data_IF_240366291881
#
_entry.id   IF_240366291881
#
_cell.length_a   1.000
_cell.length_b   1.000
_cell.length_c   1.000
_cell.angle_alpha   90.00
_cell.angle_beta   90.00
_cell.angle_gamma   90.00
#
_symmetry.space_group_name_H-M   'P 1'
#
loop_
_entity.id
_entity.type
_entity.pdbx_description
1 polymer ?
#
# COMPACT_ATOMS: atom_id res chain seq x y z
N UNK A 1 1.81 -19.86 -18.16
CA UNK A 1 1.37 -20.66 -17.25
C UNK A 1 0.01 -20.66 -15.93
N UNK A 2 -0.80 -21.25 -16.13
CA UNK A 2 -1.73 -20.72 -14.88
C UNK A 2 -1.46 -21.00 -13.66
N UNK A 3 -0.45 -21.36 -13.18
CA UNK A 3 -0.03 -21.34 -11.71
C UNK A 3 1.27 -19.94 -11.57
N UNK A 4 1.25 -19.14 -12.17
CA UNK A 4 2.20 -17.79 -12.06
C UNK A 4 1.28 -16.88 -12.01
N UNK A 5 0.08 -17.24 -12.47
CA UNK A 5 -1.59 -16.54 -12.05
C UNK A 5 -1.90 -17.03 -10.96
N UNK A 6 -2.36 -18.06 -10.68
CA UNK A 6 -2.64 -17.95 -9.31
C UNK A 6 -1.68 -17.54 -7.99
N UNK A 7 -0.26 -18.06 -8.40
CA UNK A 7 0.39 -17.10 -7.54
C UNK A 7 0.22 -15.87 -7.14
N UNK A 8 0.19 -14.91 -8.25
CA UNK A 8 -0.34 -13.53 -8.37
C UNK A 8 -1.13 -13.42 -7.29
N UNK A 9 -2.61 -13.95 -7.84
CA UNK A 9 -3.68 -14.08 -6.98
C UNK A 9 -3.53 -13.96 -5.53
N UNK A 10 -2.98 -15.18 -4.96
CA UNK A 10 -2.35 -15.74 -3.47
C UNK A 10 -1.48 -14.45 -3.03
N UNK A 11 -0.64 -13.81 -3.70
CA UNK A 11 0.22 -12.51 -2.63
C UNK A 11 -0.91 -11.48 -2.79
N UNK A 12 -1.81 -11.14 -3.88
CA UNK A 12 -2.68 -10.02 -3.35
C UNK A 12 -3.87 -10.30 -2.02
N UNK A 13 -3.94 -11.21 -2.21
CA UNK A 13 -4.67 -12.12 -1.11
C UNK A 13 -4.25 -12.64 0.25
N UNK A 14 -2.98 -12.51 0.00
CA UNK A 14 -1.98 -12.36 1.08
C UNK A 14 -1.52 -10.98 2.28
N UNK A 15 -1.46 -10.32 0.75
CA UNK A 15 -1.67 -8.43 0.84
C UNK A 15 -2.93 -7.83 2.14
N UNK A 16 -4.15 -8.41 1.31
CA UNK A 16 -5.00 -7.78 2.22
C UNK A 16 -4.72 -8.76 3.72
N UNK A 17 -4.74 -9.70 3.61
CA UNK A 17 -4.31 -10.56 4.88
C UNK A 17 -3.00 -10.10 5.91
N UNK A 18 -2.45 -9.58 5.20
CA UNK A 18 -1.55 -8.30 5.94
C UNK A 18 -1.87 -7.23 6.76
N UNK A 19 -2.60 -6.53 5.82
CA UNK A 19 -3.47 -5.34 6.57
C UNK A 19 -4.23 -5.29 7.46
N UNK A 20 -4.79 -6.78 7.73
CA UNK A 20 -6.07 -6.71 8.85
C UNK A 20 -4.91 -7.55 10.10
N UNK A 21 -3.69 -8.32 9.81
CA UNK A 21 -2.79 -8.50 10.91
C UNK A 21 -2.42 -7.19 11.82
N UNK A 22 -1.72 -6.34 10.88
CA UNK A 22 -0.95 -5.01 11.14
C UNK A 22 -1.95 -3.98 12.04
N UNK A 23 -3.71 -3.87 11.29
CA UNK A 23 -4.59 -3.62 12.68
C UNK A 23 -4.79 -4.19 13.87
N UNK A 24 -4.85 -5.51 13.53
CA UNK A 24 -4.83 -6.44 15.00
C UNK A 24 -3.56 -6.09 15.77
N UNK A 25 -2.07 -5.85 15.50
CA UNK A 25 -1.56 -6.03 16.12
C UNK A 25 -1.58 -4.50 16.82
N UNK A 26 -1.96 -3.48 16.79
CA UNK A 26 -2.35 -2.15 17.15
C UNK A 26 -3.43 -2.57 18.74
N UNK A 27 -4.44 -3.41 17.91
CA UNK A 27 -5.43 -3.27 19.05
C UNK A 27 -4.47 -4.66 20.36
N UNK A 28 -3.84 -5.50 19.63
CA UNK A 28 -3.75 -6.30 21.02
C UNK A 28 -2.29 -6.14 21.59
N UNK A 29 -0.90 -5.64 20.89
CA UNK A 29 0.31 -5.27 21.17
C UNK A 29 0.58 -4.39 21.64
N UNK A 30 -0.12 -3.07 20.84
CA UNK A 30 -0.14 -1.26 20.18
C UNK A 30 1.66 -1.24 19.92
N UNK A 31 1.92 -0.59 20.81
CA UNK A 31 3.41 -0.11 20.26
C UNK A 31 4.33 -0.95 20.45
N UNK A 32 4.08 -2.05 21.18
CA UNK A 32 5.46 -3.16 21.53
C UNK A 32 5.47 -4.38 19.52
N UNK A 33 4.36 -4.10 19.21
CA UNK A 33 4.56 -4.51 17.49
C UNK A 33 5.20 -4.01 16.36
N UNK A 34 5.70 -2.37 16.73
CA UNK A 34 6.29 -1.66 15.43
C UNK A 34 7.45 -2.20 15.08
N UNK A 35 8.13 -2.79 15.49
CA UNK A 35 8.99 -3.84 14.33
C UNK A 35 8.27 -4.90 14.12
N UNK A 36 7.18 -5.87 14.69
CA UNK A 36 6.83 -6.52 13.69
C UNK A 36 5.65 -5.79 12.56
N UNK A 37 5.12 -4.92 12.74
CA UNK A 37 4.44 -4.31 11.93
C UNK A 37 5.52 -3.40 10.79
N UNK A 38 6.28 -2.80 10.89
CA UNK A 38 7.56 -2.84 9.82
C UNK A 38 7.81 -3.82 8.87
N UNK A 39 7.97 -4.42 9.35
CA UNK A 39 8.35 -5.67 8.58
C UNK A 39 7.20 -6.22 8.02
N UNK A 40 5.84 -6.86 8.45
CA UNK A 40 4.69 -6.87 7.48
C UNK A 40 4.58 -5.95 6.85
N UNK A 41 4.42 -4.66 6.89
CA UNK A 41 4.50 -3.60 5.55
C UNK A 41 5.42 -3.50 4.25
N UNK A 42 6.62 -3.32 4.85
CA UNK A 42 7.38 -4.20 3.63
C UNK A 42 7.27 -5.37 2.99
N UNK A 43 6.71 -6.50 3.58
CA UNK A 43 6.82 -7.95 3.32
C UNK A 43 5.43 -7.51 2.48
N UNK A 44 4.40 -6.47 2.53
CA UNK A 44 3.15 -6.24 1.51
C UNK A 44 3.38 -5.50 0.50
N UNK A 45 4.53 -4.37 0.61
CA UNK A 45 5.11 -3.59 -0.75
C UNK A 45 6.07 -4.51 -1.24
N UNK A 46 7.00 -5.80 -0.63
CA UNK A 46 7.31 -6.70 -1.80
C UNK A 46 6.32 -7.85 -1.99
N UNK A 47 4.79 -8.25 -1.76
CA UNK A 47 4.42 -9.13 -3.04
C UNK A 47 3.47 -8.20 -3.90
N UNK A 48 3.56 -7.09 -3.90
CA UNK A 48 2.98 -6.02 -4.41
C UNK A 48 3.99 -5.65 -5.75
N UNK A 49 5.16 -6.02 -5.86
CA UNK A 49 6.04 -5.93 -6.35
C UNK A 49 6.48 -7.34 -7.30
N UNK A 50 6.11 -8.02 -6.63
CA UNK A 50 6.20 -9.41 -6.92
C UNK A 50 4.94 -10.25 -7.82
N UNK A 51 3.85 -9.83 -7.39
CA UNK A 51 2.55 -10.09 -8.41
C UNK A 51 2.81 -9.50 -9.37
N UNK A 52 3.35 -8.43 -9.48
CA UNK A 52 2.85 -7.77 -10.75
C UNK A 52 3.94 -8.39 -11.78
N UNK A 53 5.10 -8.51 -11.15
CA UNK A 53 6.05 -9.26 -12.26
C UNK A 53 5.81 -10.54 -12.49
N UNK A 54 5.09 -11.62 -11.41
CA UNK A 54 4.78 -12.70 -11.61
C UNK A 54 3.47 -12.43 -12.86
N UNK A 55 2.21 -11.37 -12.50
CA UNK A 55 1.22 -11.62 -13.56
C UNK A 55 1.90 -11.30 -14.97
N UNK A 56 2.40 -10.37 -15.05
CA UNK A 56 2.83 -9.94 -16.34
C UNK A 56 4.13 -11.12 -16.78
N UNK A 57 4.85 -11.88 -16.18
CA UNK A 57 5.84 -13.03 -17.01
C UNK A 57 4.35 -14.06 -17.37
N UNK A 58 3.14 -14.04 -16.64
CA UNK A 58 2.27 -14.71 -17.07
C UNK A 58 1.64 -14.34 -19.10
N UNK A 59 1.69 -15.72 -19.44
CA UNK A 59 1.42 -15.39 -21.12
C UNK A 59 -0.19 -15.00 -20.73
N UNK A 60 -0.93 -15.27 -20.02
CA UNK A 60 -2.45 -14.90 -19.68
C UNK A 60 -3.42 -13.91 -19.52
N UNK A 61 -3.68 -13.44 -21.14
CA UNK A 61 -3.95 -11.82 -21.06
C UNK A 61 -5.82 -11.85 -20.39
N UNK A 62 -6.25 -12.97 -19.73
CA UNK A 62 -7.47 -12.68 -19.53
C UNK A 62 -7.21 -12.01 -17.60
N UNK A 63 -8.22 -10.83 -17.61
CA UNK A 63 -8.34 -10.18 -16.85
C UNK A 63 -8.98 -11.15 -15.42
N UNK A 64 -8.49 -10.91 -14.48
CA UNK A 64 -9.03 -11.78 -13.56
C UNK A 64 -9.80 -10.75 -12.57
N UNK A 65 -10.49 -11.40 -11.79
CA UNK A 65 -11.56 -10.22 -11.15
C UNK A 65 -10.54 -9.92 -9.14
N UNK A 66 -9.72 -10.78 -9.14
CA UNK A 66 -8.60 -10.55 -8.05
C UNK A 66 -7.71 -9.02 -8.68
N UNK A 67 -7.32 -9.13 -10.22
CA UNK A 67 -6.49 -8.38 -10.46
C UNK A 67 -6.73 -6.69 -10.86
N UNK A 68 -8.29 -7.07 -11.08
CA UNK A 68 -9.00 -5.81 -11.00
C UNK A 68 -9.30 -4.79 -9.14
N UNK A 69 -8.79 -6.03 -9.02
CA UNK A 69 -9.46 -5.90 -6.96
C UNK A 69 -8.33 -5.61 -6.34
N UNK A 70 -7.04 -5.48 -6.92
CA UNK A 70 -5.78 -5.29 -6.69
C UNK A 70 -5.64 -4.24 -5.14
N UNK A 71 -6.08 -2.96 -5.85
CA UNK A 71 -6.23 -2.04 -5.17
C UNK A 71 -6.81 -1.90 -4.05
N UNK A 72 -7.83 -2.58 -3.57
CA UNK A 72 -8.56 -3.07 -2.21
C UNK A 72 -7.84 -3.48 -1.27
N UNK A 73 -6.42 -4.77 -1.84
CA UNK A 73 -5.66 -5.36 -1.30
C UNK A 73 -5.11 -4.28 -0.14
N UNK A 74 -4.73 -3.18 -0.93
CA UNK A 74 -3.52 -1.78 -0.83
C UNK A 74 -4.25 -0.87 0.22
N UNK A 75 -5.06 -0.75 -0.33
CA UNK A 75 -6.14 -0.24 0.62
C UNK A 75 -6.54 -0.54 2.12
N UNK A 76 -6.50 -1.90 1.72
CA UNK A 76 -6.72 -2.77 3.16
C UNK A 76 -5.45 -2.42 4.00
N UNK A 77 -4.26 -2.56 3.14
CA UNK A 77 -2.64 -2.34 3.92
C UNK A 77 -2.98 -0.95 4.72
N UNK A 78 -3.71 -0.23 4.08
CA UNK A 78 -3.82 1.37 4.36
C UNK A 78 -4.13 1.64 5.73
N UNK A 79 -5.68 0.89 5.74
CA UNK A 79 -6.50 1.25 6.62
C UNK A 79 -6.16 0.40 8.20
N UNK A 80 -5.24 -0.47 8.04
CA UNK A 80 -4.54 -1.47 8.78
C UNK A 80 -3.28 -0.43 9.48
N UNK A 81 -2.60 -0.13 8.53
CA UNK A 81 -1.75 1.21 9.15
C UNK A 81 -1.94 1.56 9.85
N UNK A 82 -3.38 2.90 9.51
CA UNK A 82 -3.75 3.95 10.17
C UNK A 82 -4.27 3.44 11.24
N UNK A 83 -5.19 2.35 10.82
CA UNK A 83 -5.62 1.69 12.57
C UNK A 83 -4.86 1.79 13.46
N UNK A 84 -3.38 0.83 13.09
CA UNK A 84 -2.44 0.74 14.20
C UNK A 84 -1.57 1.73 14.43
N UNK A 85 -1.45 3.03 14.06
CA UNK A 85 -0.26 4.20 14.09
C UNK A 85 -1.98 4.84 15.16
N UNK A 86 -3.12 4.83 15.10
CA UNK A 86 -4.03 5.61 15.99
C UNK A 86 -4.42 4.91 17.57
N UNK A 87 -4.07 3.49 17.25
CA UNK A 87 -4.59 2.48 18.20
C UNK A 87 -3.00 2.19 19.42
N UNK A 88 -2.33 2.44 18.76
CA UNK A 88 -0.85 2.80 19.58
C UNK A 88 -0.50 3.52 19.87
N UNK A 89 -1.49 4.39 19.94
CA UNK A 89 -1.37 6.01 20.54
C UNK A 89 0.40 7.00 19.69
N UNK A 90 0.45 6.41 18.24
CA UNK A 90 1.27 7.21 17.66
C UNK A 90 1.01 8.55 16.78
N UNK A 91 -0.58 8.89 16.40
CA UNK A 91 -0.86 9.48 16.22
C UNK A 91 -2.33 9.84 16.99
N UNK A 92 -2.66 11.08 17.19
CA UNK A 92 -4.27 11.14 18.04
C UNK A 92 -4.88 11.11 17.61
N UNK A 93 -6.25 10.03 17.93
CA UNK A 93 -7.60 9.76 17.77
C UNK A 93 -8.21 10.23 17.02
N UNK A 94 -8.27 12.06 16.94
CA UNK A 94 -9.06 12.65 16.01
C UNK A 94 -8.47 12.69 15.03
N UNK A 95 -7.00 12.61 14.89
CA UNK A 95 -6.35 12.72 13.11
C UNK A 95 -6.27 11.37 12.25
N UNK A 96 -6.42 10.56 13.09
CA UNK A 96 -6.68 8.86 12.54
C UNK A 96 -8.37 9.09 12.31
N UNK A 97 -9.04 9.43 12.69
CA UNK A 97 -10.51 9.36 12.21
C UNK A 97 -10.94 10.57 11.38
N UNK A 98 -9.88 11.53 11.66
CA UNK A 98 -9.82 12.93 10.05
C UNK A 98 -9.25 12.26 9.14
N UNK A 99 -8.03 11.46 9.05
CA UNK A 99 -7.40 10.91 7.72
C UNK A 99 -8.85 9.19 7.37
N UNK A 100 -9.77 9.03 8.16
CA UNK A 100 -10.12 7.55 7.43
C UNK A 100 -11.60 8.19 6.81
N UNK A 101 -12.17 9.47 7.72
CA UNK A 101 -13.46 9.84 7.42
C UNK A 101 -12.97 10.40 6.20
N UNK A 102 -11.93 11.21 5.94
CA UNK A 102 -11.99 12.17 4.40
C UNK A 102 -11.68 11.39 3.57
N UNK A 103 -10.76 10.42 3.81
CA UNK A 103 -10.50 9.24 2.53
C UNK A 103 -11.88 9.09 2.80
N UNK A 104 -12.68 8.29 3.01
CA UNK A 104 -13.78 7.96 2.67
C UNK A 104 -15.06 8.72 1.96
N UNK A 105 -14.97 10.01 2.26
CA UNK A 105 -15.67 11.26 1.78
C UNK A 105 -15.56 11.59 0.30
N UNK A 106 -13.94 11.74 0.51
CA UNK A 106 -13.61 11.85 -1.05
C UNK A 106 -13.04 10.81 -1.77
N UNK A 107 -13.11 9.23 -1.83
CA UNK A 107 -13.69 8.60 -2.31
C UNK A 107 -14.98 8.64 -2.90
N UNK A 108 -15.81 8.74 -2.19
CA UNK A 108 -17.34 8.92 -2.34
C UNK A 108 -17.51 9.83 -3.52
N UNK A 109 -17.00 10.92 -3.35
CA UNK A 109 -17.23 11.82 -4.39
C UNK A 109 -17.22 12.13 -5.39
N UNK A 110 -15.17 11.85 -5.50
CA UNK A 110 -14.62 11.90 -6.54
C UNK A 110 -13.87 9.77 -6.38
N UNK A 111 -14.70 8.91 -7.26
CA UNK A 111 -14.10 7.62 -7.36
C UNK A 111 -13.15 7.81 -7.98
N UNK A 112 -11.94 7.42 -8.08
CA UNK A 112 -10.59 7.35 -8.86
C UNK A 112 -9.56 6.78 -8.55
N UNK A 113 -9.17 5.77 -9.19
CA UNK A 113 -7.86 4.89 -8.58
C UNK A 113 -6.64 5.26 -8.17
N UNK A 114 -6.49 6.60 -8.95
CA UNK A 114 -5.46 7.56 -8.64
C UNK A 114 -5.79 8.60 -7.24
N UNK A 115 -7.31 8.39 -6.82
CA UNK A 115 -6.88 9.30 -5.60
C UNK A 115 -6.53 8.45 -4.58
N UNK A 116 -7.58 7.28 -4.69
CA UNK A 116 -6.90 5.77 -3.53
C UNK A 116 -5.76 5.89 -3.56
N UNK A 117 -4.94 5.81 -4.57
CA UNK A 117 -3.72 5.42 -4.77
C UNK A 117 -3.09 6.54 -3.93
N UNK A 118 -3.15 8.31 -3.94
CA UNK A 118 -2.54 9.15 -3.42
C UNK A 118 -3.00 9.69 -1.75
N UNK A 119 -3.99 8.53 -1.24
CA UNK A 119 -4.97 8.59 0.31
C UNK A 119 -4.18 7.69 0.48
N UNK A 120 -3.90 6.32 -0.05
CA UNK A 120 -3.07 5.62 0.74
C UNK A 120 -2.01 5.81 1.10
N UNK A 121 -0.96 6.67 0.26
CA UNK A 121 0.10 7.33 0.83
C UNK A 121 0.42 8.06 1.82
N UNK A 122 -0.85 8.50 2.61
CA UNK A 122 -0.66 9.17 3.80
C UNK A 122 -0.54 8.44 5.08
N UNK A 123 -1.19 7.01 5.22
CA UNK A 123 -0.84 6.48 6.28
C UNK A 123 0.31 5.68 5.94
N UNK A 124 1.16 5.44 4.80
CA UNK A 124 2.41 5.20 4.67
C UNK A 124 3.25 6.14 4.71
N UNK A 125 3.46 7.17 4.86
CA UNK A 125 3.99 8.13 4.86
C UNK A 125 4.41 8.34 6.55
N UNK A 126 3.19 8.24 7.28
CA UNK A 126 3.06 8.03 8.85
C UNK A 126 3.64 7.16 9.55
N UNK A 127 3.61 5.70 9.11
CA UNK A 127 4.52 4.43 8.91
C UNK A 127 6.03 4.60 8.84
N UNK A 128 6.57 5.05 7.64
CA UNK A 128 7.83 5.53 7.48
C UNK A 128 8.52 6.22 8.68
N UNK A 129 7.58 7.93 8.82
CA UNK A 129 8.14 8.82 9.90
C UNK A 129 8.03 8.17 11.50
N UNK A 130 7.02 7.14 11.75
CA UNK A 130 6.84 6.51 13.45
C UNK A 130 7.95 5.48 13.34
N UNK A 131 8.75 5.04 12.17
CA UNK A 131 9.56 4.12 11.81
C UNK A 131 11.02 4.89 12.31
N UNK A 132 11.32 6.12 11.85
CA UNK A 132 12.74 6.75 11.95
C UNK A 132 12.87 7.54 13.54
N UNK A 133 11.52 7.85 13.85
CA UNK A 133 11.54 8.04 15.24
C UNK A 133 11.55 7.10 16.51
N UNK A 134 10.80 6.22 16.47
CA UNK A 134 11.22 5.10 17.37
C UNK A 134 11.96 3.99 17.38
N UNK A 135 11.65 3.39 15.69
CA UNK A 135 13.15 2.48 15.76
C UNK A 135 13.59 2.44 14.73
N UNK A 136 15.05 3.89 14.67
CA UNK A 136 15.44 4.27 13.51
C UNK A 136 16.14 3.11 12.31
N UNK A 137 16.42 2.12 12.92
CA UNK A 137 17.17 1.25 12.18
C UNK A 137 16.38 0.70 11.31
N UNK A 138 14.83 0.27 11.47
CA UNK A 138 14.21 -0.12 10.65
C UNK A 138 13.71 0.84 9.97
N UNK A 139 13.52 2.60 10.39
CA UNK A 139 13.20 3.31 9.44
C UNK A 139 14.47 3.30 7.58
N UNK A 140 15.62 3.42 8.30
CA UNK A 140 16.37 3.41 7.53
C UNK A 140 16.55 1.80 6.51
N UNK A 141 16.12 0.79 6.92
CA UNK A 141 15.68 -0.71 6.44
C UNK A 141 14.97 -0.23 5.07
N UNK A 142 13.67 -0.01 5.99
CA UNK A 142 12.45 1.06 4.79
C UNK A 142 12.79 1.21 3.82
N UNK A 143 13.54 2.61 3.76
CA UNK A 143 14.48 3.43 2.94
C UNK A 143 14.79 2.42 2.14
N UNK A 144 16.46 1.67 2.74
CA UNK A 144 16.77 1.01 1.82
C UNK A 144 16.03 0.11 0.91
N UNK A 145 15.36 -0.97 1.40
CA UNK A 145 14.22 -1.36 1.08
C UNK A 145 13.66 -0.90 -0.11
N UNK A 146 12.88 0.53 -0.11
CA UNK A 146 12.23 1.66 -1.29
C UNK A 146 13.57 1.44 -2.68
N UNK A 147 14.66 1.83 -2.23
CA UNK A 147 15.83 1.66 -2.75
C UNK A 147 15.98 1.23 -3.95
N UNK A 148 16.08 -0.22 -3.18
CA UNK A 148 15.75 -1.77 -3.63
C UNK A 148 14.92 -1.61 -4.60
N UNK A 149 13.50 -1.86 -4.31
CA UNK A 149 12.72 -2.00 -5.17
C UNK A 149 12.77 -0.70 -6.28
N UNK A 150 12.91 0.54 -6.42
CA UNK A 150 12.94 1.29 -7.20
C UNK A 150 14.41 0.61 -7.79
N UNK A 151 15.34 0.46 -7.58
CA UNK A 151 16.37 -0.19 -8.36
C UNK A 151 16.41 -1.37 -9.73
N UNK A 152 14.91 -2.25 -8.77
CA UNK A 152 14.74 -3.28 -9.51
C UNK A 152 13.56 -3.35 -10.62
N UNK A 153 12.93 -2.22 -10.42
CA UNK A 153 12.19 -1.55 -11.20
C UNK A 153 11.98 -0.44 -12.28
N UNK A 154 13.24 0.03 -12.28
CA UNK A 154 13.99 1.21 -12.45
C UNK A 154 13.83 1.07 -14.14
N UNK A 155 14.14 -0.05 -14.81
CA UNK A 155 14.25 -0.28 -16.54
C UNK A 155 12.49 0.50 -17.11
N UNK A 156 11.43 0.36 -15.84
CA UNK A 156 9.90 0.53 -16.51
C UNK A 156 9.72 1.88 -15.50
N UNK A 157 10.21 2.13 -14.70
CA UNK A 157 9.47 3.70 -14.03
C UNK A 157 9.48 4.63 -14.90
N UNK A 158 10.23 4.65 -15.91
CA UNK A 158 10.53 6.30 -16.72
C UNK A 158 9.38 5.94 -17.92
N UNK A 159 9.68 5.06 -17.92
CA UNK A 159 8.84 4.34 -19.49
C UNK A 159 7.07 4.42 -19.23
N UNK A 160 6.84 3.65 -18.27
CA UNK A 160 5.39 3.63 -17.95
C UNK A 160 4.43 4.47 -16.73
N UNK A 161 5.20 4.48 -15.74
CA UNK A 161 4.57 5.25 -14.44
C UNK A 161 4.72 6.89 -14.36
N UNK A 162 5.56 7.80 -15.28
CA UNK A 162 5.23 8.87 -15.35
C UNK A 162 4.40 9.42 -16.31
N UNK A 163 4.30 8.84 -17.81
CA UNK A 163 3.12 8.93 -18.57
C UNK A 163 2.09 8.95 -17.93
N UNK A 164 1.52 7.62 -17.43
CA UNK A 164 0.17 7.35 -16.82
C UNK A 164 -0.26 8.04 -15.68
N UNK A 165 0.49 9.05 -15.08
CA UNK A 165 0.23 9.58 -13.81
C UNK A 165 0.09 11.27 -14.17
N UNK A 166 0.95 11.37 -15.43
CA UNK A 166 0.51 12.86 -15.78
C UNK A 166 -1.04 13.29 -16.76
N UNK A 167 -1.35 11.75 -17.67
CA UNK A 167 -2.26 11.64 -18.06
C UNK A 167 -3.82 11.47 -16.92
N UNK A 168 -2.94 10.70 -16.00
CA UNK A 168 -4.44 10.49 -15.15
C UNK A 168 -4.92 11.85 -14.10
N UNK A 169 -4.00 12.88 -14.41
CA UNK A 169 -3.86 14.03 -13.74
C UNK A 169 -4.39 14.88 -14.42
N UNK A 170 -4.16 14.94 -15.78
CA UNK A 170 -5.22 15.67 -16.83
C UNK A 170 -6.17 15.19 -17.42
N UNK A 171 -6.43 13.83 -16.67
CA UNK A 171 -8.32 13.28 -17.27
C UNK A 171 -9.04 13.91 -16.17
N UNK A 172 -8.74 13.89 -14.51
CA UNK A 172 -9.11 14.66 -12.98
C UNK A 172 -9.52 15.85 -13.93
N UNK A 173 -8.54 16.79 -14.33
CA UNK A 173 -8.73 18.51 -14.78
C UNK A 173 -9.81 18.84 -15.81
N UNK A 174 -10.54 17.36 -16.40
CA UNK A 174 -11.39 17.55 -17.78
C UNK A 174 -12.85 17.21 -17.41
N UNK A 175 -12.82 16.78 -15.79
CA UNK A 175 -14.03 16.49 -15.94
C UNK A 175 -14.37 17.22 -14.30
N UNK A 176 -13.88 18.67 -14.09
CA UNK A 176 -13.93 19.40 -12.95
C UNK A 176 -14.85 20.87 -14.08
#
# INVERSE_FOLDING_TARGET
>A
MPALKIAANVLTIGRAVIGIIIGGLGAYQGRKALKAVVLLFMTAWFSDVADGFLARASKVKVKDWIGEHDLYADMTVSAGVLYYLTSSNYIPVYAGWGIFIGSVILLYYFPSTTLAEGLQAIPYALMIYTSFVHIPFYGFLIVAFLLFLIAITWPRFPKEKVPGFLNGMRNLKKRI
#
